data_IF_367376194286
#
_entry.id   IF_367376194286
#
_cell.length_a   1.000
_cell.length_b   1.000
_cell.length_c   1.000
_cell.angle_alpha   90.00
_cell.angle_beta   90.00
_cell.angle_gamma   90.00
#
_symmetry.space_group_name_H-M   'P 1'
#
loop_
_entity.id
_entity.type
_entity.pdbx_description
1 polymer ?
#
# COMPACT_ATOMS: atom_id res chain seq x y z
N UNK A 1 4.66 -14.08 -23.15
CA UNK A 1 3.56 -14.40 -21.98
C UNK A 1 2.88 -15.72 -22.14
N UNK A 2 2.90 -16.55 -21.20
CA UNK A 2 2.00 -17.59 -21.04
C UNK A 2 0.42 -17.58 -21.68
N UNK A 3 -0.76 -18.41 -21.50
CA UNK A 3 -2.22 -18.31 -21.80
C UNK A 3 -2.56 -17.41 -20.34
N UNK A 4 -2.03 -18.03 -19.78
CA UNK A 4 -2.34 -17.62 -17.72
C UNK A 4 -1.73 -15.95 -17.30
N UNK A 5 -0.33 -15.93 -17.93
CA UNK A 5 0.00 -14.56 -17.78
C UNK A 5 -0.81 -13.99 -18.83
N UNK A 6 -1.27 -14.29 -19.84
CA UNK A 6 -2.01 -12.83 -20.71
C UNK A 6 -3.35 -12.87 -20.08
N UNK A 7 -4.24 -13.76 -19.50
CA UNK A 7 -5.33 -13.38 -18.53
C UNK A 7 -4.97 -12.30 -17.37
N UNK A 8 -3.95 -12.60 -16.72
CA UNK A 8 -3.43 -12.15 -15.28
C UNK A 8 -3.52 -11.08 -16.01
N UNK A 9 -2.63 -10.61 -17.09
CA UNK A 9 -1.91 -9.30 -17.13
C UNK A 9 -3.91 -8.38 -18.16
N UNK A 10 -4.53 -8.25 -18.69
CA UNK A 10 -5.25 -7.88 -19.17
C UNK A 10 -6.10 -7.57 -17.76
N UNK A 11 -6.56 -8.29 -17.12
CA UNK A 11 -6.91 -7.98 -15.72
C UNK A 11 -6.40 -7.09 -14.78
N UNK A 12 -4.96 -7.20 -14.76
CA UNK A 12 -4.25 -6.30 -13.64
C UNK A 12 -4.35 -4.73 -14.81
N UNK A 13 -4.03 -4.86 -15.60
CA UNK A 13 -3.86 -3.62 -16.80
C UNK A 13 -4.89 -2.91 -16.59
N UNK A 14 -6.49 -3.55 -16.65
CA UNK A 14 -7.50 -2.64 -16.15
C UNK A 14 -7.64 -2.15 -15.35
N UNK A 15 -7.42 -3.28 -14.11
CA UNK A 15 -7.60 -2.51 -12.78
C UNK A 15 -6.84 -1.48 -12.36
N UNK A 16 -5.32 -1.70 -13.22
CA UNK A 16 -4.36 -0.83 -12.79
C UNK A 16 -5.17 1.03 -13.59
N UNK A 17 -5.67 0.80 -14.50
CA UNK A 17 -5.89 1.91 -15.50
C UNK A 17 -7.40 2.74 -15.06
N UNK A 18 -7.96 1.87 -14.10
CA UNK A 18 -9.35 2.26 -13.26
C UNK A 18 -8.78 2.78 -11.91
N UNK A 19 -8.22 2.29 -11.28
CA UNK A 19 -8.32 2.22 -10.18
C UNK A 19 -6.76 3.06 -9.19
N UNK A 20 -5.15 2.92 -9.93
CA UNK A 20 -4.42 2.97 -9.33
C UNK A 20 -3.90 4.16 -10.60
N UNK A 21 -4.10 5.71 -9.81
CA UNK A 21 -3.66 7.22 -10.50
C UNK A 21 -2.44 7.48 -9.85
N UNK A 22 -1.80 8.80 -10.34
CA UNK A 22 -1.03 9.37 -9.88
C UNK A 22 0.48 9.01 -9.74
N UNK A 23 0.97 7.83 -10.15
CA UNK A 23 2.07 7.30 -10.29
C UNK A 23 2.41 6.11 -11.66
N UNK A 24 2.97 5.96 -11.78
CA UNK A 24 3.80 4.87 -13.23
C UNK A 24 3.57 3.68 -12.66
N UNK A 25 2.60 3.31 -13.05
CA UNK A 25 2.52 1.88 -12.74
C UNK A 25 2.20 0.62 -14.16
N UNK A 26 2.12 1.11 -15.29
CA UNK A 26 2.38 0.67 -17.10
C UNK A 26 3.54 1.76 -17.29
N UNK A 27 4.25 1.43 -18.01
CA UNK A 27 5.38 1.97 -18.80
C UNK A 27 5.01 2.31 -20.09
N UNK A 28 5.47 2.65 -20.76
CA UNK A 28 4.85 3.23 -22.17
C UNK A 28 5.16 2.45 -23.48
N UNK A 29 6.01 1.20 -23.02
CA UNK A 29 5.81 -0.18 -24.11
C UNK A 29 4.64 -1.08 -23.28
N UNK A 30 3.66 -0.55 -22.56
CA UNK A 30 2.85 -1.22 -21.91
C UNK A 30 3.19 -2.02 -20.86
N UNK A 31 4.31 -2.27 -20.43
CA UNK A 31 4.85 -3.24 -19.35
C UNK A 31 4.54 -2.97 -18.17
N UNK A 32 3.89 -4.05 -17.29
CA UNK A 32 3.33 -3.70 -15.83
C UNK A 32 4.73 -3.22 -14.79
N UNK A 33 4.94 -2.79 -14.42
CA UNK A 33 5.69 -1.96 -13.18
C UNK A 33 5.43 -2.06 -11.85
N UNK A 34 6.50 -1.83 -11.09
CA UNK A 34 6.03 -2.13 -9.41
C UNK A 34 5.75 -3.89 -8.96
N UNK A 35 5.01 -3.97 -8.44
CA UNK A 35 4.86 -5.45 -7.47
C UNK A 35 3.94 -5.79 -8.51
N UNK A 36 3.30 -5.61 -9.71
CA UNK A 36 2.64 -6.38 -10.77
C UNK A 36 3.52 -7.10 -11.40
N UNK A 37 5.03 -6.86 -12.21
CA UNK A 37 5.92 -7.12 -12.67
C UNK A 37 6.35 -8.70 -11.87
N UNK A 38 6.76 -8.66 -10.59
CA UNK A 38 7.03 -10.47 -10.80
C UNK A 38 5.78 -10.93 -10.35
N UNK A 39 4.65 -10.75 -9.54
CA UNK A 39 3.20 -11.32 -9.90
C UNK A 39 3.20 -11.67 -11.32
N UNK A 40 3.05 -10.59 -11.95
CA UNK A 40 2.65 -10.88 -13.30
C UNK A 40 3.36 -12.45 -14.03
N UNK A 41 4.91 -12.67 -14.17
CA UNK A 41 5.80 -13.11 -13.97
C UNK A 41 5.46 -14.56 -13.21
N UNK A 42 5.05 -14.77 -12.47
CA UNK A 42 4.60 -16.00 -11.47
C UNK A 42 3.01 -15.78 -10.83
N UNK A 43 2.06 -16.65 -12.22
CA UNK A 43 0.98 -16.11 -12.06
C UNK A 43 0.13 -17.03 -10.85
N UNK A 44 0.72 -17.79 -10.22
CA UNK A 44 0.37 -18.93 -9.18
C UNK A 44 0.23 -18.41 -8.03
N UNK A 45 1.14 -17.32 -7.75
CA UNK A 45 1.32 -16.47 -6.50
C UNK A 45 0.03 -15.11 -6.69
N UNK A 46 0.77 -14.45 -7.67
CA UNK A 46 0.69 -13.29 -8.49
C UNK A 46 -0.79 -12.89 -8.14
N UNK A 47 -1.91 -14.38 -9.09
CA UNK A 47 -2.97 -13.84 -9.14
C UNK A 47 -3.93 -13.70 -8.12
N UNK A 48 -4.03 -14.60 -7.05
CA UNK A 48 -4.92 -14.89 -5.50
C UNK A 48 -4.03 -13.44 -4.66
N UNK A 49 -2.87 -12.90 -5.12
CA UNK A 49 -2.26 -11.89 -4.43
C UNK A 49 -3.24 -10.31 -5.29
N UNK A 50 -3.31 -10.31 -6.54
CA UNK A 50 -4.29 -9.71 -7.11
C UNK A 50 -5.65 -9.49 -6.54
N UNK A 51 -6.37 -10.83 -6.59
CA UNK A 51 -7.85 -11.22 -5.88
C UNK A 51 -7.44 -9.87 -4.65
N UNK A 52 -6.67 -9.97 -4.01
CA UNK A 52 -6.67 -9.71 -2.24
C UNK A 52 -6.62 -7.96 -2.51
N UNK A 53 -6.04 -7.07 -3.58
CA UNK A 53 -5.70 -6.32 -3.42
C UNK A 53 -7.14 -5.44 -4.16
N UNK A 54 -7.73 -6.32 -5.34
CA UNK A 54 -9.29 -6.04 -5.70
C UNK A 54 -10.05 -5.90 -4.65
N UNK A 55 -10.35 -6.55 -3.63
CA UNK A 55 -11.10 -6.86 -2.48
C UNK A 55 -10.72 -6.10 -1.60
N UNK A 56 -9.61 -5.44 -1.31
CA UNK A 56 -9.46 -3.78 -0.41
C UNK A 56 -9.70 -3.01 -1.30
N UNK A 57 -9.94 -3.13 -2.74
CA UNK A 57 -9.67 -1.43 -2.73
C UNK A 57 -11.18 -1.29 -3.93
N UNK A 58 -12.37 -2.26 -3.58
CA UNK A 58 -13.42 -2.17 -4.34
C UNK A 58 -14.62 -1.37 -3.36
N UNK A 59 -14.29 -1.50 -2.24
CA UNK A 59 -15.43 -0.95 -1.11
C UNK A 59 -14.86 -0.63 0.45
N UNK A 60 -14.10 0.44 0.16
CA UNK A 60 -12.74 0.69 1.32
C UNK A 60 -14.10 1.33 2.74
N UNK A 61 -14.16 0.42 3.84
CA UNK A 61 -14.78 1.79 4.92
C UNK A 61 -14.13 2.57 5.60
N UNK A 62 -12.31 2.81 5.21
CA UNK A 62 -11.86 3.25 5.89
C UNK A 62 -11.48 4.75 4.95
N UNK A 63 -11.29 5.65 5.27
CA UNK A 63 -10.94 7.28 4.29
C UNK A 63 -9.32 7.00 3.66
N UNK A 64 -9.40 7.59 2.87
CA UNK A 64 -8.54 7.53 2.09
C UNK A 64 -7.30 7.76 2.60
N UNK A 65 -6.93 9.10 3.39
CA UNK A 65 -6.03 9.40 3.79
C UNK A 65 -5.36 8.14 5.17
N UNK A 66 -6.68 7.70 5.78
CA UNK A 66 -6.22 6.65 6.99
C UNK A 66 -5.39 5.15 6.42
N UNK A 67 -6.04 5.40 5.24
CA UNK A 67 -5.09 4.22 4.41
C UNK A 67 -4.10 4.02 3.75
N UNK A 68 -3.71 5.34 3.34
CA UNK A 68 -2.45 6.26 2.87
C UNK A 68 -1.61 5.62 4.04
N UNK A 69 -1.47 6.09 5.30
CA UNK A 69 -1.09 6.34 6.65
C UNK A 69 -0.31 5.44 6.86
N UNK A 70 -1.14 3.74 7.14
CA UNK A 70 -0.95 2.67 7.22
C UNK A 70 0.41 1.84 5.95
N UNK A 71 0.19 1.99 4.78
CA UNK A 71 0.99 1.96 3.30
C UNK A 71 2.20 2.47 3.91
N UNK A 72 2.32 3.72 3.71
CA UNK A 72 3.41 4.77 3.90
C UNK A 72 4.04 4.00 5.13
N UNK A 73 3.34 3.87 6.27
CA UNK A 73 4.44 3.12 7.65
C UNK A 73 4.46 2.30 7.23
N UNK A 74 4.37 1.50 6.36
CA UNK A 74 4.73 -0.35 6.29
C UNK A 74 5.70 -0.15 5.19
N UNK A 75 5.06 0.65 4.25
CA UNK A 75 6.64 0.99 3.14
C UNK A 75 8.09 1.89 3.89
N UNK A 76 7.59 2.29 4.77
CA UNK A 76 8.96 2.87 5.45
C UNK A 76 9.94 1.99 6.42
N UNK A 77 8.68 1.66 6.94
CA UNK A 77 9.18 0.19 7.63
C UNK A 77 10.14 -0.89 7.18
N UNK A 78 10.08 -1.13 5.95
CA UNK A 78 10.92 -2.00 4.72
C UNK A 78 11.95 -1.64 4.38
N UNK A 79 11.79 -0.23 4.02
CA UNK A 79 12.51 0.60 2.89
C UNK A 79 12.37 -0.05 1.78
N UNK A 80 10.87 0.19 1.51
CA UNK A 80 10.62 -0.48 0.16
C UNK A 80 10.33 1.10 -0.60
N UNK A 81 11.24 1.26 -1.84
CA UNK A 81 11.68 2.33 -2.42
C UNK A 81 10.61 2.70 -3.57
N UNK A 82 10.04 1.47 -4.06
CA UNK A 82 9.09 1.71 -4.99
C UNK A 82 7.74 1.74 -4.39
N UNK A 83 7.53 1.40 -3.58
CA UNK A 83 6.14 1.69 -2.05
C UNK A 83 6.11 3.21 -1.87
N UNK A 84 7.32 3.63 -1.51
CA UNK A 84 7.25 4.66 -0.78
C UNK A 84 7.11 6.42 -2.35
N UNK A 85 7.54 5.49 -3.15
CA UNK A 85 7.44 6.13 -4.62
C UNK A 85 5.90 6.58 -4.49
N UNK A 86 4.96 5.54 -4.80
CA UNK A 86 3.79 5.23 -5.38
C UNK A 86 3.20 5.86 -4.41
N UNK A 87 2.96 6.21 -2.83
CA UNK A 87 2.24 5.90 -2.23
C UNK A 87 2.20 7.64 -1.12
N UNK A 88 3.22 8.16 -2.08
CA UNK A 88 3.88 9.18 -1.46
C UNK A 88 2.63 10.20 -2.33
N UNK A 89 2.77 10.13 -4.04
CA UNK A 89 2.19 10.93 -4.99
C UNK A 89 0.42 10.28 -4.60
N UNK A 90 0.48 9.38 -4.22
CA UNK A 90 -0.88 8.77 -3.59
C UNK A 90 -1.67 9.65 -2.64
N UNK A 91 -0.61 9.65 -1.80
CA UNK A 91 -1.52 10.70 -0.71
C UNK A 91 -1.24 11.94 -0.69
N UNK A 92 -0.40 12.49 -1.53
CA UNK A 92 -0.58 13.78 -1.59
C UNK A 92 -1.99 14.20 -2.14
N UNK A 93 -2.80 13.63 -3.13
CA UNK A 93 -3.37 13.68 -4.11
C UNK A 93 -4.76 13.23 -3.64
N UNK A 94 -4.75 12.40 -2.09
CA UNK A 94 -5.64 12.17 -1.29
C UNK A 94 -5.51 13.01 -0.61
N UNK A 95 -4.47 14.40 -0.06
CA UNK A 95 -4.56 15.35 0.57
C UNK A 95 -4.16 15.32 2.00
N UNK A 96 -3.04 14.22 1.99
CA UNK A 96 -2.23 13.99 3.54
C UNK A 96 -1.02 15.55 3.07
N UNK A 97 -0.81 16.05 4.34
CA UNK A 97 0.19 17.25 4.09
C UNK A 97 1.39 16.10 3.78
N UNK A 98 2.08 17.45 3.23
CA UNK A 98 3.47 16.87 2.78
C UNK A 98 4.54 17.09 4.22
N UNK A 99 4.20 17.65 5.10
CA UNK A 99 5.05 17.41 6.55
C UNK A 99 4.42 16.22 7.20
N UNK A 100 3.14 15.80 6.89
CA UNK A 100 3.01 14.44 7.71
C UNK A 100 3.56 13.61 6.82
N UNK A 101 3.08 13.36 5.44
CA UNK A 101 4.19 12.41 4.66
C UNK A 101 5.48 12.29 5.01
N UNK A 102 6.32 13.23 4.53
CA UNK A 102 7.82 13.37 5.03
C UNK A 102 8.35 12.53 6.11
N UNK A 103 7.51 13.33 7.49
CA UNK A 103 7.68 12.36 9.21
C UNK A 103 7.44 11.41 8.87
N UNK A 104 6.28 10.16 8.02
CA UNK A 104 6.06 8.95 8.32
C UNK A 104 6.79 8.32 7.61
N UNK A 105 7.61 8.93 6.29
CA UNK A 105 8.57 8.31 5.59
C UNK A 105 10.08 7.40 6.06
N UNK A 106 10.41 9.33 7.13
CA UNK A 106 10.80 9.13 8.04
C UNK A 106 11.45 8.16 8.61
N UNK A 107 10.10 7.46 8.93
CA UNK A 107 10.10 6.54 9.57
C UNK A 107 9.68 6.73 12.15
N UNK A 108 9.00 8.28 11.06
CA UNK A 108 8.70 8.73 12.61
C UNK A 108 7.00 9.23 12.28
N UNK A 109 6.71 9.68 13.87
CA UNK A 109 4.96 9.99 14.22
C UNK A 109 4.90 11.48 13.77
N UNK A 110 4.06 11.77 13.10
CA UNK A 110 3.43 12.82 12.90
C UNK A 110 3.13 13.22 14.34
N UNK A 111 3.17 14.87 14.82
CA UNK A 111 2.60 15.60 15.86
C UNK A 111 1.15 15.62 16.01
N UNK A 112 0.58 16.30 15.01
CA UNK A 112 -0.24 16.76 14.35
C UNK A 112 -1.67 16.10 13.54
N UNK A 113 -1.65 14.56 14.45
CA UNK A 113 -2.37 13.40 13.56
C UNK A 113 -3.76 14.09 14.10
N UNK A 114 -4.74 13.82 13.28
CA UNK A 114 -6.37 13.86 13.63
C UNK A 114 -6.55 12.23 14.41
N UNK A 115 -7.80 12.20 14.94
CA UNK A 115 -7.36 11.01 16.13
C UNK A 115 -7.33 9.85 15.10
N UNK A 116 -8.43 9.58 14.01
CA UNK A 116 -8.34 8.62 13.09
C UNK A 116 -6.99 7.94 12.57
N UNK A 117 -6.23 9.48 11.74
CA UNK A 117 -4.83 9.46 11.57
C UNK A 117 -3.96 8.85 12.79
N UNK A 118 -3.97 8.98 13.71
CA UNK A 118 -3.27 8.92 14.87
C UNK A 118 -3.43 6.64 15.20
N UNK A 119 -4.76 6.61 15.46
CA UNK A 119 -5.13 5.29 15.30
C UNK A 119 -4.29 4.51 14.11
N UNK A 120 -4.42 5.00 12.78
CA UNK A 120 -3.79 4.15 11.96
C UNK A 120 -2.17 3.81 12.03
N UNK A 121 -1.82 5.31 12.10
CA UNK A 121 0.01 5.61 12.88
C UNK A 121 0.25 3.99 13.71
N UNK A 122 -0.74 4.36 14.67
CA UNK A 122 -0.57 3.35 15.75
C UNK A 122 -0.75 2.20 15.75
N UNK A 123 -2.06 1.51 14.84
CA UNK A 123 -2.08 0.06 14.46
C UNK A 123 -1.27 -0.28 13.69
N UNK A 124 -0.44 0.53 12.72
CA UNK A 124 0.37 -0.16 11.73
C UNK A 124 1.56 -0.56 11.92
N UNK A 125 1.92 0.68 12.83
CA UNK A 125 3.18 0.59 13.50
C UNK A 125 3.28 -0.45 14.47
N UNK A 126 2.29 -0.92 14.96
CA UNK A 126 2.03 -1.72 16.25
C UNK A 126 2.53 -3.23 15.59
N UNK A 127 1.93 -3.67 14.33
CA UNK A 127 1.96 -4.18 13.75
C UNK A 127 3.16 -5.00 12.62
N UNK A 128 3.91 -3.86 11.85
CA UNK A 128 5.17 -3.89 11.68
C UNK A 128 6.37 -3.99 12.19
N UNK A 129 6.00 -3.72 13.57
CA UNK A 129 7.09 -4.14 14.48
C UNK A 129 6.83 -5.82 15.00
N UNK A 130 5.66 -6.51 14.74
CA UNK A 130 5.59 -7.89 14.30
C UNK A 130 4.97 -8.10 16.09
N UNK A 131 4.42 -8.98 16.05
CA UNK A 131 3.84 -9.92 17.90
C UNK A 131 2.15 -8.85 17.49
N UNK A 132 1.62 -9.29 18.72
CA UNK A 132 0.31 -8.98 18.75
C UNK A 132 -0.26 -7.96 18.96
N UNK A 133 -0.72 -7.20 18.40
CA UNK A 133 -1.72 -6.10 18.29
C UNK A 133 -2.16 -5.93 20.11
N UNK A 134 -1.85 -5.13 20.56
CA UNK A 134 -2.00 -4.45 22.05
C UNK A 134 -3.81 -4.34 22.19
N UNK A 135 -4.30 -4.99 23.01
CA UNK A 135 -5.65 -4.58 23.53
C UNK A 135 -5.94 -3.28 23.69
N UNK A 136 -5.39 -2.22 24.04
CA UNK A 136 -5.85 -1.46 24.49
C UNK A 136 -5.95 -0.18 22.34
N UNK A 137 -4.84 -1.12 22.20
CA UNK A 137 -5.03 -0.17 20.22
C UNK A 137 -6.08 -0.81 19.54
N UNK A 138 -6.09 -2.29 20.14
CA UNK A 138 -6.90 -2.33 19.20
C UNK A 138 -8.55 -2.29 19.60
N UNK A 139 -8.92 -1.93 20.69
CA UNK A 139 -10.04 -1.43 21.46
C UNK A 139 -10.39 -0.06 20.73
N UNK A 140 -9.24 0.78 20.19
CA UNK A 140 -8.92 2.10 19.88
C UNK A 140 -9.13 2.34 18.41
N UNK A 141 -8.62 1.17 17.29
CA UNK A 141 -8.92 1.17 15.77
C UNK A 141 -10.56 0.57 16.15
N UNK A 142 -11.12 -0.50 16.83
CA UNK A 142 -12.65 -0.73 16.76
C UNK A 142 -13.51 0.84 17.31
N UNK A 143 -13.29 1.09 18.02
CA UNK A 143 -13.66 2.68 18.32
C UNK A 143 -13.57 4.39 17.06
N UNK A 144 -12.46 3.93 16.31
CA UNK A 144 -12.11 4.72 15.07
C UNK A 144 -12.85 4.21 13.64
N UNK A 145 -13.15 3.09 13.42
CA UNK A 145 -13.28 2.25 12.33
C UNK A 145 -14.40 1.27 11.91
N UNK A 146 -14.72 1.13 13.60
CA UNK A 146 -15.52 -0.71 13.40
C UNK A 146 -15.10 -1.70 13.48
N UNK A 147 -15.48 -3.04 13.51
CA UNK A 147 -14.69 -3.91 13.48
C UNK A 147 -14.93 -4.31 11.47
N UNK A 148 -15.67 -3.80 10.47
CA UNK A 148 -15.04 -4.04 9.31
C UNK A 148 -13.71 -3.31 9.06
N UNK A 149 -13.80 -2.08 9.67
CA UNK A 149 -12.86 -1.43 8.96
C UNK A 149 -11.68 -1.62 9.78
N UNK A 150 -11.77 -2.23 11.27
CA UNK A 150 -10.31 -2.40 11.55
C UNK A 150 -9.90 -3.38 10.83
N UNK A 151 -10.60 -4.79 10.79
CA UNK A 151 -10.02 -5.87 9.65
C UNK A 151 -9.89 -5.30 8.40
N UNK A 152 -10.58 -4.87 7.64
CA UNK A 152 -10.14 -3.78 6.66
C UNK A 152 -8.43 -3.68 6.76
N UNK A 153 -8.40 -2.46 8.01
CA UNK A 153 -6.88 -2.45 7.84
C UNK A 153 -6.05 -3.08 8.19
N UNK A 154 -5.45 -4.30 9.29
CA UNK A 154 -5.19 -5.17 9.52
C UNK A 154 -4.72 -5.74 8.28
N UNK A 155 -5.90 -5.80 6.94
CA UNK A 155 -5.81 -6.78 5.90
C UNK A 155 -4.58 -6.30 5.02
N UNK A 156 -4.79 -4.67 5.20
CA UNK A 156 -4.37 -3.75 3.96
C UNK A 156 -3.14 -3.19 4.58
N UNK A 157 -2.68 -3.68 5.88
CA UNK A 157 -1.36 -3.98 6.35
C UNK A 157 -0.18 -4.88 6.25
N UNK A 158 -0.97 -6.04 5.94
CA UNK A 158 -0.88 -7.68 6.02
C UNK A 158 -0.39 -7.65 4.57
N UNK A 159 -1.16 -6.86 3.58
CA UNK A 159 -0.83 -6.92 2.29
C UNK A 159 0.55 -5.92 2.05
N UNK A 160 0.32 -4.99 2.37
CA UNK A 160 1.46 -4.46 2.11
C UNK A 160 3.09 -4.57 2.88
N UNK A 161 2.69 -5.30 3.84
CA UNK A 161 4.14 -5.76 4.27
C UNK A 161 4.40 -7.17 2.89
N UNK A 162 3.68 -7.66 2.55
CA UNK A 162 3.82 -8.68 1.47
C UNK A 162 4.09 -7.75 -0.09
N UNK A 163 3.64 -6.39 -0.53
CA UNK A 163 4.40 -5.70 -1.20
C UNK A 163 5.50 -5.67 -0.99
N UNK A 164 5.81 -4.65 -0.21
CA UNK A 164 7.03 -4.12 0.14
C UNK A 164 8.09 -5.80 0.22
N UNK A 165 7.97 -6.62 0.92
CA UNK A 165 8.71 -7.68 0.39
C UNK A 165 9.14 -8.45 -0.72
N UNK A 166 7.21 -7.90 -1.77
CA UNK A 166 8.19 -8.72 -3.12
C UNK A 166 8.76 -7.67 -4.09
N UNK A 167 8.84 -6.33 -3.60
CA UNK A 167 9.11 -5.47 -4.78
C UNK A 167 10.88 -5.50 -3.99
N UNK A 168 11.14 -5.19 -3.10
CA UNK A 168 12.47 -5.55 -1.91
C UNK A 168 13.40 -6.79 -2.42
N UNK A 169 12.23 -7.90 -2.22
CA UNK A 169 12.85 -9.20 -3.11
C UNK A 169 13.75 -9.06 -4.53
N UNK A 170 12.55 -9.02 -5.06
CA UNK A 170 13.05 -8.89 -6.65
C UNK A 170 13.82 -7.55 -7.19
N UNK A 171 14.15 -6.79 -6.05
CA UNK A 171 14.84 -5.67 -6.18
C UNK A 171 14.31 -4.48 -7.57
N UNK A 172 12.74 -4.38 -7.21
CA UNK A 172 11.91 -3.65 -8.10
C UNK A 172 13.18 -1.95 -8.20
N UNK A 173 13.08 -1.36 -9.26
CA UNK A 173 13.32 -0.22 -9.12
C UNK A 173 12.13 1.10 -8.84
N UNK A 174 12.29 2.20 -9.07
CA UNK A 174 11.49 3.45 -8.81
C UNK A 174 11.09 4.03 -10.29
N UNK A 175 10.68 4.36 -11.22
CA UNK A 175 11.13 4.72 -12.46
C UNK A 175 11.65 5.45 -12.68
N UNK A 176 12.52 6.06 -13.62
CA UNK A 176 13.66 6.94 -14.13
C UNK A 176 12.75 8.50 -14.31
N UNK A 177 12.90 9.11 -13.92
CA UNK A 177 12.17 10.85 -14.25
C UNK A 177 11.24 10.98 -13.24
N UNK A 178 10.70 10.45 -12.54
CA UNK A 178 9.40 10.46 -11.14
C UNK A 178 10.77 10.87 -9.77
N UNK A 179 12.00 10.12 -9.82
CA UNK A 179 12.59 10.58 -8.40
C UNK A 179 12.93 12.07 -8.74
N UNK A 180 12.49 12.22 -7.24
CA UNK A 180 12.54 13.32 -6.93
C UNK A 180 13.81 14.59 -7.07
N UNK A 181 14.11 15.19 -7.60
CA UNK A 181 15.46 15.33 -7.90
C UNK A 181 16.02 16.96 -6.61
#
# INVERSE_FOLDING_TARGET
MSAEQRVLYEDMRNGIETNFKGFTAIDETGALIGPWNPWLRFPKFGGPIWELVKALSTSPKLPRPVREIGILVTGAKFRSGYEIYAHVLVAELRGLPDDKIATIVAGQRPSDLTREEAVAYDVASALVSGGVLPELTYRQSIAAFGEEGTAEFINLVGLYCMVSVTLNGFDVPVPEGDARK
#
